data_IF_341247067850
#
_entry.id   IF_341247067850
#
_cell.length_a   1.000
_cell.length_b   1.000
_cell.length_c   1.000
_cell.angle_alpha   90.00
_cell.angle_beta   90.00
_cell.angle_gamma   90.00
#
_symmetry.space_group_name_H-M   'P 1'
#
loop_
_entity.id
_entity.type
_entity.pdbx_description
1 polymer ?
#
# COMPACT_ATOMS: atom_id res chain seq x y z
N UNK A 1 -14.51 -29.43 -22.36
CA UNK A 1 -13.84 -28.27 -22.04
C UNK A 1 -12.71 -28.84 -20.56
N UNK A 2 -11.61 -28.86 -20.89
CA UNK A 2 -10.83 -29.16 -19.73
C UNK A 2 -11.05 -28.39 -18.24
N UNK A 3 -11.73 -28.67 -17.66
CA UNK A 3 -11.98 -27.82 -16.18
C UNK A 3 -11.31 -29.23 -15.22
N UNK A 4 -10.77 -29.93 -15.29
CA UNK A 4 -9.70 -30.46 -14.21
C UNK A 4 -8.38 -30.29 -14.46
N UNK A 5 -8.23 -29.04 -15.24
CA UNK A 5 -6.53 -28.85 -15.28
C UNK A 5 -6.06 -28.40 -14.24
N UNK A 6 -7.26 -27.17 -13.65
CA UNK A 6 -6.49 -26.87 -11.98
C UNK A 6 -8.23 -26.80 -11.44
N UNK A 7 -7.98 -26.54 -9.70
CA UNK A 7 -8.81 -26.56 -8.74
C UNK A 7 -9.53 -25.52 -9.09
N UNK A 8 -9.01 -24.46 -9.44
CA UNK A 8 -9.95 -23.54 -9.16
C UNK A 8 -11.18 -23.62 -11.01
N UNK A 9 -10.34 -24.24 -11.75
CA UNK A 9 -11.03 -24.16 -13.09
C UNK A 9 -12.24 -24.81 -12.59
N UNK A 10 -11.75 -25.70 -12.09
CA UNK A 10 -13.25 -26.96 -11.36
C UNK A 10 -14.04 -26.44 -10.55
N UNK A 11 -13.40 -25.42 -9.52
CA UNK A 11 -14.71 -24.58 -8.63
C UNK A 11 -15.41 -24.05 -9.72
N UNK A 12 -15.14 -23.61 -10.68
CA UNK A 12 -15.69 -22.48 -11.45
C UNK A 12 -16.54 -23.19 -12.75
N UNK A 13 -16.37 -24.52 -12.59
CA UNK A 13 -16.96 -25.47 -13.82
C UNK A 13 -18.57 -24.62 -13.70
N UNK A 14 -19.50 -24.71 -12.92
CA UNK A 14 -20.83 -24.55 -12.61
C UNK A 14 -20.75 -22.37 -13.24
N UNK A 15 -19.89 -21.70 -13.40
CA UNK A 15 -19.88 -20.03 -13.11
C UNK A 15 -19.59 -19.95 -14.98
N UNK A 16 -18.98 -20.80 -15.43
CA UNK A 16 -18.63 -21.08 -16.88
C UNK A 16 -19.09 -21.82 -17.94
N UNK A 17 -20.60 -22.23 -17.98
CA UNK A 17 -21.59 -23.36 -18.96
C UNK A 17 -21.92 -23.83 -18.07
N UNK A 18 -22.55 -23.26 -16.61
CA UNK A 18 -23.39 -24.75 -16.01
C UNK A 18 -24.47 -23.96 -15.71
N UNK A 19 -24.93 -24.00 -14.27
CA UNK A 19 -26.46 -23.35 -13.80
C UNK A 19 -25.94 -22.15 -12.37
N UNK A 20 -25.10 -20.89 -13.77
CA UNK A 20 -24.88 -19.77 -12.32
C UNK A 20 -24.97 -19.00 -13.37
N UNK A 21 -25.92 -17.71 -12.61
CA UNK A 21 -25.80 -15.89 -13.60
C UNK A 21 -23.98 -15.63 -13.17
N UNK A 22 -23.34 -15.69 -14.15
CA UNK A 22 -21.98 -15.13 -14.05
C UNK A 22 -21.98 -13.78 -14.37
N UNK A 23 -21.02 -12.62 -14.09
CA UNK A 23 -20.41 -11.61 -13.74
C UNK A 23 -19.03 -11.69 -14.22
N UNK A 24 -18.52 -11.19 -15.25
CA UNK A 24 -17.16 -11.29 -15.17
C UNK A 24 -16.37 -9.78 -15.42
N UNK A 25 -15.56 -9.28 -14.66
CA UNK A 25 -15.04 -8.21 -14.24
C UNK A 25 -13.61 -8.28 -14.98
N UNK A 26 -13.22 -7.11 -16.04
CA UNK A 26 -11.88 -7.44 -16.59
C UNK A 26 -11.34 -5.94 -16.10
N UNK A 27 -10.41 -5.81 -15.01
CA UNK A 27 -9.32 -5.22 -14.68
C UNK A 27 -8.46 -4.89 -15.72
N UNK A 28 -8.44 -3.39 -16.59
CA UNK A 28 -7.28 -3.35 -17.06
C UNK A 28 -6.88 -2.16 -17.20
N UNK A 29 -5.24 -1.57 -17.59
CA UNK A 29 -4.32 -0.54 -16.96
C UNK A 29 -4.51 0.10 -18.50
N UNK A 30 -4.75 1.24 -18.46
CA UNK A 30 -4.37 2.13 -19.72
C UNK A 30 -3.15 2.52 -20.26
N UNK A 31 -2.12 2.26 -19.28
CA UNK A 31 -0.32 2.54 -19.62
C UNK A 31 -0.28 1.94 -20.55
N UNK A 32 0.55 2.61 -21.86
CA UNK A 32 1.39 2.25 -22.69
C UNK A 32 2.28 0.83 -22.51
N UNK A 33 2.79 0.71 -21.29
CA UNK A 33 3.61 -0.57 -21.00
C UNK A 33 3.07 -1.41 -20.69
N UNK A 34 1.71 -1.92 -20.46
CA UNK A 34 0.92 -2.77 -20.27
C UNK A 34 -0.01 -3.26 -21.66
N UNK A 35 -0.17 -2.58 -22.47
CA UNK A 35 -0.40 -2.87 -23.68
C UNK A 35 -0.81 -3.77 -24.05
N UNK A 36 0.51 -4.70 -23.77
CA UNK A 36 0.60 -6.50 -24.50
C UNK A 36 -0.78 -7.24 -23.21
N UNK A 37 -0.88 -6.74 -21.81
CA UNK A 37 -1.06 -7.70 -21.00
C UNK A 37 -3.01 -7.09 -20.87
N UNK A 38 -3.23 -5.83 -21.07
CA UNK A 38 -4.54 -5.23 -21.59
C UNK A 38 -5.19 -5.93 -22.92
N UNK A 39 -4.29 -5.79 -23.78
CA UNK A 39 -4.91 -6.96 -24.88
C UNK A 39 -5.23 -7.88 -24.65
N UNK A 40 -4.23 -8.69 -23.80
CA UNK A 40 -4.51 -10.30 -23.66
C UNK A 40 -5.63 -10.37 -22.64
N UNK A 41 -5.94 -9.85 -22.01
CA UNK A 41 -7.18 -9.29 -20.70
C UNK A 41 -8.54 -9.46 -21.60
N UNK A 42 -8.33 -8.04 -22.18
CA UNK A 42 -9.77 -8.25 -23.37
C UNK A 42 -9.73 -9.22 -24.67
N UNK A 43 -8.93 -10.13 -24.90
CA UNK A 43 -9.54 -10.82 -25.45
C UNK A 43 -9.52 -11.87 -24.63
N UNK A 44 -9.56 -12.21 -23.37
CA UNK A 44 -10.09 -13.33 -22.66
C UNK A 44 -11.42 -13.19 -22.08
N UNK A 45 -11.66 -11.63 -21.80
CA UNK A 45 -13.09 -10.95 -21.70
C UNK A 45 -13.96 -10.98 -23.11
N UNK A 46 -13.33 -10.79 -24.03
CA UNK A 46 -14.20 -11.33 -25.37
C UNK A 46 -14.71 -12.67 -25.52
N UNK A 47 -13.67 -13.75 -25.03
CA UNK A 47 -14.15 -15.38 -25.02
C UNK A 47 -15.18 -15.60 -23.81
N UNK A 48 -15.02 -14.97 -23.04
CA UNK A 48 -15.99 -15.23 -21.69
C UNK A 48 -17.21 -14.62 -21.78
N UNK A 49 -17.58 -13.64 -22.43
CA UNK A 49 -18.68 -13.12 -23.30
C UNK A 49 -19.35 -13.94 -23.82
N UNK A 50 -18.82 -14.94 -24.74
CA UNK A 50 -19.50 -15.54 -25.58
C UNK A 50 -19.74 -17.22 -25.08
N UNK A 51 -19.86 -17.22 -23.69
CA UNK A 51 -20.37 -18.29 -22.68
C UNK A 51 -21.11 -18.04 -22.53
N UNK A 52 -22.14 -19.17 -22.80
CA UNK A 52 -24.09 -19.11 -22.07
C UNK A 52 -24.19 -19.85 -21.37
N UNK A 53 -24.72 -19.59 -20.36
CA UNK A 53 -24.98 -20.67 -19.06
C UNK A 53 -26.60 -20.87 -19.31
N UNK A 54 -26.48 -22.16 -18.87
CA UNK A 54 -28.09 -22.78 -19.03
C UNK A 54 -28.82 -22.41 -17.41
N UNK A 55 -29.20 -20.83 -16.57
CA UNK A 55 -29.73 -20.71 -15.70
C UNK A 55 -31.01 -21.30 -15.40
N UNK A 56 -31.76 -22.20 -14.80
CA UNK A 56 -32.72 -22.01 -13.99
C UNK A 56 -32.98 -22.04 -12.48
N UNK A 57 -34.05 -21.73 -12.03
CA UNK A 57 -34.39 -21.63 -10.71
C UNK A 57 -33.65 -22.81 -9.75
N UNK A 58 -32.67 -22.98 -9.06
CA UNK A 58 -32.41 -23.79 -7.98
C UNK A 58 -33.76 -24.36 -6.99
N UNK A 59 -34.63 -25.03 -7.64
CA UNK A 59 -36.02 -25.41 -6.88
C UNK A 59 -35.53 -26.32 -6.11
N UNK A 60 -34.98 -26.24 -4.42
CA UNK A 60 -34.55 -27.28 -3.93
C UNK A 60 -35.80 -27.86 -3.59
N UNK A 61 -36.08 -29.09 -3.91
CA UNK A 61 -37.33 -29.74 -3.76
C UNK A 61 -36.69 -30.90 -2.44
N UNK A 62 -36.06 -30.21 -1.12
CA UNK A 62 -34.96 -31.37 -0.45
C UNK A 62 -36.06 -32.57 -0.44
N UNK A 63 -37.43 -32.73 -0.65
CA UNK A 63 -38.39 -33.87 -0.76
C UNK A 63 -37.56 -34.96 -1.73
N UNK A 64 -37.30 -34.47 -2.86
CA UNK A 64 -37.37 -35.45 -4.01
C UNK A 64 -35.67 -35.95 -3.73
N UNK A 65 -34.90 -34.70 -3.44
CA UNK A 65 -33.67 -35.19 -3.05
C UNK A 65 -33.19 -36.22 -2.12
N UNK A 66 -34.18 -36.07 -1.43
CA UNK A 66 -33.83 -36.69 -0.04
C UNK A 66 -34.46 -38.29 -0.56
N UNK A 67 -35.62 -38.17 -0.98
CA UNK A 67 -36.14 -39.64 -1.66
C UNK A 67 -35.28 -40.24 -2.28
N UNK A 68 -34.45 -39.34 -3.67
CA UNK A 68 -33.64 -39.94 -4.40
C UNK A 68 -32.61 -40.38 -3.57
N UNK A 69 -31.95 -39.97 -2.95
CA UNK A 69 -31.04 -40.10 -1.85
C UNK A 69 -31.25 -41.69 -1.21
N UNK A 70 -32.65 -41.46 -0.62
CA UNK A 70 -32.93 -42.45 0.14
C UNK A 70 -32.78 -43.76 -0.49
N UNK A 71 -33.63 -43.77 -1.68
CA UNK A 71 -33.97 -44.81 -3.01
C UNK A 71 -32.70 -45.55 -3.28
N UNK A 72 -31.48 -44.40 -3.31
CA UNK A 72 -30.14 -45.08 -3.81
C UNK A 72 -29.64 -45.93 -3.09
N UNK A 73 -29.79 -44.98 -1.75
CA UNK A 73 -29.12 -46.31 -0.68
C UNK A 73 -30.09 -47.47 -0.37
N UNK A 74 -31.14 -47.73 -0.37
CA UNK A 74 -31.95 -48.57 -0.56
C UNK A 74 -31.40 -49.54 -1.74
N UNK A 75 -30.85 -48.93 -2.92
CA UNK A 75 -30.97 -49.77 -3.85
C UNK A 75 -29.27 -50.31 -3.78
N UNK A 76 -28.21 -50.06 -2.98
CA UNK A 76 -27.01 -49.88 -2.50
C UNK A 76 -26.78 -51.11 -1.41
N UNK A 77 -27.45 -50.91 -0.66
CA UNK A 77 -27.96 -52.40 0.46
C UNK A 77 -28.70 -53.50 -0.44
N UNK A 78 -29.42 -53.05 -0.92
CA UNK A 78 -29.97 -54.45 -1.57
C UNK A 78 -29.06 -55.04 -2.42
N UNK A 79 -28.16 -54.52 -3.10
CA UNK A 79 -26.99 -55.28 -4.19
C UNK A 79 -25.62 -55.26 -3.29
N UNK A 80 -25.91 -54.97 -1.56
CA UNK A 80 -24.70 -55.47 -1.15
C UNK A 80 -25.11 -56.73 -0.39
N UNK A 81 -26.83 -57.21 -0.09
CA UNK A 81 -27.23 -57.95 0.38
C UNK A 81 -27.52 -59.35 -0.56
N UNK A 82 -27.60 -58.73 -2.25
CA UNK A 82 -28.18 -59.71 -2.82
C UNK A 82 -27.15 -60.60 -4.03
N UNK A 83 -25.84 -59.99 -3.00
CA UNK A 83 -24.99 -61.26 -3.67
C UNK A 83 -24.45 -62.34 -3.05
N UNK A 84 -25.07 -63.18 -3.27
CA UNK A 84 -24.95 -64.80 -2.65
C UNK A 84 -23.87 -65.15 -1.83
N UNK A 85 -23.71 -64.64 -0.61
CA UNK A 85 -23.32 -65.33 0.69
C UNK A 85 -21.51 -66.40 -0.19
N UNK A 86 -21.05 -65.58 -0.75
CA UNK A 86 -19.59 -66.44 -1.44
C UNK A 86 -17.97 -65.10 -1.81
N UNK A 87 -18.79 -63.84 -2.09
CA UNK A 87 -18.23 -62.69 -2.00
C UNK A 87 -18.36 -61.77 -0.78
N UNK A 88 -17.10 -61.38 -0.49
CA UNK A 88 -16.74 -60.24 0.30
C UNK A 88 -17.71 -58.99 -0.60
N UNK A 89 -18.07 -58.14 0.28
CA UNK A 89 -18.04 -56.87 -0.28
C UNK A 89 -16.98 -55.96 -0.75
N UNK A 90 -17.07 -55.64 -2.09
CA UNK A 90 -16.54 -54.45 -2.95
C UNK A 90 -15.95 -53.21 -2.04
N UNK A 91 -14.96 -52.83 -1.55
CA UNK A 91 -14.54 -52.03 -0.09
C UNK A 91 -15.06 -50.61 -0.96
N UNK A 92 -15.22 -50.89 -2.61
CA UNK A 92 -16.01 -49.53 -2.91
C UNK A 92 -16.99 -49.49 -3.16
N UNK A 93 -17.85 -50.35 -3.30
CA UNK A 93 -19.67 -50.01 -3.00
C UNK A 93 -20.15 -50.07 -1.92
N UNK A 94 -18.95 -50.26 -0.26
CA UNK A 94 -19.35 -49.69 0.81
C UNK A 94 -19.08 -48.20 1.11
N UNK A 95 -17.50 -47.59 0.02
CA UNK A 95 -17.08 -46.17 0.27
C UNK A 95 -18.43 -45.58 -0.07
N UNK A 96 -19.23 -45.85 -1.50
CA UNK A 96 -19.94 -45.21 -2.18
C UNK A 96 -20.93 -45.40 -1.52
N UNK A 97 -21.46 -46.17 -0.56
CA UNK A 97 -22.71 -46.08 0.67
C UNK A 97 -22.09 -44.97 2.01
N UNK A 98 -21.42 -44.85 2.15
CA UNK A 98 -21.01 -44.23 3.64
C UNK A 98 -20.84 -42.82 2.54
N UNK A 99 -20.73 -42.50 1.48
CA UNK A 99 -20.97 -41.20 1.15
C UNK A 99 -21.85 -40.48 1.06
N UNK A 100 -22.76 -41.14 0.42
CA UNK A 100 -24.02 -41.25 0.21
C UNK A 100 -25.23 -40.78 1.29
N UNK A 101 -25.16 -41.53 2.63
CA UNK A 101 -25.33 -41.55 3.64
C UNK A 101 -24.90 -40.12 4.17
N UNK A 102 -24.03 -39.51 4.49
CA UNK A 102 -23.59 -38.55 4.35
C UNK A 102 -23.65 -37.40 4.01
N UNK A 103 -24.35 -37.21 2.86
CA UNK A 103 -24.61 -36.44 1.85
C UNK A 103 -26.14 -36.25 1.96
N UNK A 104 -26.94 -37.56 2.42
CA UNK A 104 -28.21 -37.67 2.76
C UNK A 104 -28.42 -37.03 4.44
N UNK A 105 -27.21 -36.95 5.21
CA UNK A 105 -27.58 -36.27 6.90
C UNK A 105 -26.91 -34.64 6.38
N UNK A 106 -26.42 -34.15 5.71
CA UNK A 106 -25.88 -32.78 4.93
C UNK A 106 -27.01 -32.14 4.83
N UNK A 107 -27.84 -32.86 3.87
CA UNK A 107 -29.17 -32.42 3.20
C UNK A 107 -30.26 -32.17 3.92
N UNK A 108 -30.58 -33.26 4.54
CA UNK A 108 -31.68 -32.76 6.37
C UNK A 108 -31.34 -31.92 7.14
N UNK A 109 -30.17 -31.46 7.26
CA UNK A 109 -29.27 -30.01 8.13
C UNK A 109 -29.55 -29.30 7.60
N UNK A 110 -30.23 -29.47 6.08
CA UNK A 110 -30.32 -27.75 5.20
C UNK A 110 -31.46 -28.03 5.36
N UNK A 111 -32.80 -27.63 6.28
CA UNK A 111 -33.93 -26.98 6.18
C UNK A 111 -33.62 -25.24 6.10
N UNK A 112 -34.73 -25.02 4.84
CA UNK A 112 -34.94 -23.92 4.84
C UNK A 112 -35.37 -22.50 5.87
N UNK A 113 -35.94 -22.82 6.93
CA UNK A 113 -35.83 -22.29 8.40
C UNK A 113 -35.10 -22.30 8.93
N UNK A 114 -34.02 -22.75 8.51
CA UNK A 114 -32.80 -23.06 9.59
C UNK A 114 -31.44 -21.32 8.62
N UNK A 115 -31.95 -21.85 7.29
CA UNK A 115 -31.10 -21.11 6.61
C UNK A 115 -31.62 -19.73 6.87
N UNK A 116 -33.10 -19.23 6.78
CA UNK A 116 -33.44 -17.93 7.03
C UNK A 116 -33.29 -17.47 8.34
N UNK A 117 -33.00 -18.32 9.02
CA UNK A 117 -33.00 -18.19 10.75
C UNK A 117 -31.17 -17.96 10.57
N UNK A 118 -30.31 -18.63 10.36
CA UNK A 118 -28.79 -18.21 9.84
C UNK A 118 -28.70 -16.74 9.00
N UNK A 119 -29.45 -16.49 7.50
CA UNK A 119 -29.53 -15.24 7.61
C UNK A 119 -29.77 -14.00 7.87
N UNK A 120 -30.88 -13.90 8.71
CA UNK A 120 -31.47 -13.22 9.71
C UNK A 120 -30.30 -13.01 10.67
N UNK A 121 -30.03 -13.82 11.08
CA UNK A 121 -28.71 -13.73 12.42
C UNK A 121 -27.54 -13.12 11.36
N UNK A 122 -27.33 -13.68 10.49
CA UNK A 122 -25.61 -12.81 9.67
C UNK A 122 -26.21 -11.45 9.69
N UNK A 123 -27.28 -11.03 9.13
CA UNK A 123 -27.78 -9.43 8.74
C UNK A 123 -28.35 -9.08 10.27
N UNK A 124 -28.49 -9.11 11.53
CA UNK A 124 -28.59 -8.85 12.35
C UNK A 124 -26.73 -8.77 13.19
N UNK A 125 -25.96 -9.92 13.23
CA UNK A 125 -24.62 -9.43 13.24
C UNK A 125 -23.98 -8.65 12.38
N UNK A 126 -24.35 -8.24 11.06
CA UNK A 126 -23.99 -7.72 10.47
C UNK A 126 -24.40 -6.09 10.19
N UNK A 127 -25.25 -5.47 11.22
CA UNK A 127 -26.54 -4.44 11.49
C UNK A 127 -25.49 -4.26 12.94
N UNK A 128 -25.26 -4.96 13.91
CA UNK A 128 -24.38 -4.88 15.01
C UNK A 128 -22.79 -4.78 14.76
N UNK A 129 -22.87 -5.39 14.15
CA UNK A 129 -21.08 -4.89 13.83
C UNK A 129 -20.66 -3.77 12.81
N UNK A 130 -21.74 -3.46 12.16
CA UNK A 130 -22.22 -1.75 11.43
C UNK A 130 -22.30 -0.83 13.09
N UNK A 131 -22.99 -1.34 14.08
CA UNK A 131 -23.40 -0.27 14.86
C UNK A 131 -22.06 0.02 15.89
N UNK A 132 -21.80 -1.17 16.17
CA UNK A 132 -20.72 -1.06 17.58
C UNK A 132 -19.52 -0.47 17.16
N UNK A 133 -19.53 0.15 16.22
CA UNK A 133 -17.71 0.82 15.53
C UNK A 133 -17.86 2.28 16.19
N UNK A 134 -18.07 2.38 17.51
CA UNK A 134 -18.62 2.98 18.61
C UNK A 134 -17.28 4.32 18.67
N UNK A 135 -15.74 3.67 18.91
CA UNK A 135 -14.48 3.64 19.11
C UNK A 135 -13.65 3.54 17.88
N UNK A 136 -13.59 2.08 17.27
CA UNK A 136 -12.93 1.95 16.09
C UNK A 136 -13.90 2.37 14.98
N UNK A 137 -14.63 2.34 14.44
CA UNK A 137 -15.48 3.69 13.32
C UNK A 137 -14.69 4.77 13.87
N UNK A 138 -14.66 5.51 14.80
CA UNK A 138 -14.70 7.07 15.11
C UNK A 138 -13.12 7.68 14.86
N UNK A 139 -12.31 6.44 15.17
CA UNK A 139 -10.72 6.58 14.71
C UNK A 139 -10.24 6.26 13.54
N UNK A 140 -10.87 5.03 13.21
CA UNK A 140 -10.83 4.77 11.71
C UNK A 140 -11.31 5.96 10.41
N UNK A 141 -12.40 6.55 10.74
CA UNK A 141 -13.51 7.32 10.12
C UNK A 141 -13.00 8.48 10.28
N UNK A 142 -11.93 9.29 11.37
CA UNK A 142 -11.95 10.24 12.01
C UNK A 142 -9.92 10.12 10.79
N UNK A 143 -9.44 9.36 11.18
CA UNK A 143 -8.41 8.88 10.26
C UNK A 143 -8.62 8.66 9.06
N UNK A 144 -9.40 8.26 8.41
CA UNK A 144 -9.73 8.16 6.88
C UNK A 144 -10.40 9.79 6.21
N UNK A 145 -10.72 10.44 7.38
CA UNK A 145 -11.30 12.10 6.69
C UNK A 145 -10.16 12.82 6.79
N UNK A 146 -9.16 12.60 7.37
CA UNK A 146 -8.11 13.76 7.91
C UNK A 146 -7.41 13.13 6.59
N UNK A 147 -7.01 11.57 6.16
CA UNK A 147 -6.68 11.38 5.06
C UNK A 147 -6.75 11.42 4.08
N UNK A 148 -8.38 11.96 3.67
CA UNK A 148 -8.92 11.62 2.64
C UNK A 148 -8.74 13.67 2.13
N UNK A 149 -8.67 14.24 3.57
CA UNK A 149 -8.23 15.94 3.48
C UNK A 149 -6.98 16.14 2.85
N UNK A 150 -6.04 15.43 3.41
CA UNK A 150 -4.70 15.34 3.49
C UNK A 150 -4.57 14.69 1.48
N UNK A 151 -4.99 14.25 0.80
CA UNK A 151 -5.27 13.38 -0.11
C UNK A 151 -5.69 14.70 -0.85
N UNK A 152 -6.59 14.97 -1.14
CA UNK A 152 -7.45 16.34 -1.81
C UNK A 152 -6.55 17.54 -1.72
N UNK A 153 -5.60 18.27 -0.91
CA UNK A 153 -4.63 19.15 -0.19
C UNK A 153 -3.73 18.56 -1.50
N UNK A 154 -2.79 17.39 -1.28
CA UNK A 154 -1.96 16.82 -2.11
C UNK A 154 -2.78 16.70 -3.47
N UNK A 155 -3.89 16.72 -3.65
CA UNK A 155 -4.09 16.78 -5.38
C UNK A 155 -4.18 18.06 -5.94
N UNK A 156 -4.72 19.69 -4.78
CA UNK A 156 -4.93 20.66 -5.40
C UNK A 156 -3.31 21.43 -5.42
N UNK A 157 -2.44 21.06 -4.55
CA UNK A 157 -1.15 21.00 -4.72
C UNK A 157 -0.31 21.00 -5.93
N UNK A 158 -0.70 19.63 -6.17
CA UNK A 158 -0.45 18.81 -7.79
C UNK A 158 -0.46 20.15 -8.81
N UNK A 159 -2.04 20.05 -9.10
CA UNK A 159 -2.47 20.82 -9.78
C UNK A 159 -2.50 22.29 -10.10
N UNK A 160 -1.68 22.84 -9.06
CA UNK A 160 -1.18 24.23 -8.69
C UNK A 160 0.08 24.30 -9.43
N UNK A 161 1.31 23.60 -8.95
CA UNK A 161 2.11 23.47 -9.32
C UNK A 161 2.53 22.94 -11.19
N UNK A 162 1.46 22.07 -11.34
CA UNK A 162 1.15 22.16 -13.13
C UNK A 162 1.05 23.29 -13.68
N UNK A 163 0.53 23.93 -13.29
CA UNK A 163 -0.11 25.21 -14.12
C UNK A 163 0.83 26.46 -13.68
N UNK A 164 1.44 26.31 -12.80
CA UNK A 164 2.77 27.11 -12.29
C UNK A 164 3.96 26.81 -13.19
N UNK A 165 3.78 25.22 -13.65
CA UNK A 165 5.30 24.99 -14.26
C UNK A 165 4.82 25.22 -15.58
N UNK A 166 3.38 25.00 -16.47
CA UNK A 166 3.24 25.78 -17.58
C UNK A 166 3.51 27.33 -18.03
N UNK A 167 2.76 27.82 -16.89
CA UNK A 167 2.91 29.45 -16.48
C UNK A 167 5.02 29.99 -16.74
N UNK A 168 5.72 28.83 -16.19
CA UNK A 168 6.97 29.58 -15.91
C UNK A 168 7.26 28.71 -17.01
N UNK A 169 6.92 28.07 -17.92
CA UNK A 169 7.75 27.57 -19.32
C UNK A 169 7.53 28.90 -20.46
N UNK A 170 6.35 28.99 -20.90
CA UNK A 170 5.68 29.52 -21.44
C UNK A 170 6.65 31.04 -21.20
N UNK A 171 6.13 31.54 -20.22
CA UNK A 171 7.12 33.13 -19.91
C UNK A 171 8.57 32.99 -19.78
N UNK A 172 9.26 32.25 -19.82
CA UNK A 172 10.62 31.36 -19.76
C UNK A 172 11.07 32.19 -21.03
N UNK A 173 10.45 31.17 -22.31
CA UNK A 173 10.03 31.14 -23.98
C UNK A 173 10.07 32.37 -24.26
N UNK A 174 9.21 33.45 -23.60
CA UNK A 174 8.42 35.03 -24.24
C UNK A 174 10.26 35.59 -23.71
N UNK A 175 10.73 35.34 -22.35
CA UNK A 175 12.31 36.15 -22.39
C UNK A 175 13.82 35.73 -22.89
N UNK A 176 13.17 34.44 -23.09
CA UNK A 176 14.28 34.29 -24.49
C UNK A 176 14.16 34.57 -25.65
N UNK A 177 13.03 34.41 -26.11
CA UNK A 177 12.73 35.81 -27.44
C UNK A 177 13.29 36.65 -27.77
N UNK A 178 12.50 37.33 -26.56
CA UNK A 178 13.54 38.80 -26.58
C UNK A 178 14.31 39.11 -25.78
N UNK A 179 15.60 38.52 -25.86
CA UNK A 179 16.71 38.56 -25.66
C UNK A 179 17.10 38.24 -26.78
N UNK A 180 16.79 37.32 -27.65
CA UNK A 180 17.14 37.18 -28.92
C UNK A 180 16.63 38.33 -29.75
N UNK A 181 15.93 39.47 -29.87
CA UNK A 181 15.04 40.23 -30.50
C UNK A 181 16.11 41.13 -29.45
N UNK A 182 16.12 41.61 -28.59
CA UNK A 182 17.19 43.05 -28.13
C UNK A 182 18.98 42.73 -28.80
N UNK A 183 19.02 41.29 -28.86
CA UNK A 183 20.70 40.95 -29.00
C UNK A 183 20.69 41.44 -30.28
N UNK A 184 19.85 41.29 -31.67
CA UNK A 184 19.69 41.25 -33.07
C UNK A 184 19.67 42.91 -33.18
N UNK A 185 18.58 43.22 -32.10
CA UNK A 185 19.26 45.19 -32.03
C UNK A 185 20.14 45.88 -31.91
N UNK A 186 20.41 45.17 -30.95
CA UNK A 186 21.97 45.60 -30.34
C UNK A 186 22.94 45.77 -31.45
N UNK A 187 22.82 44.47 -31.96
CA UNK A 187 23.64 44.03 -33.35
C UNK A 187 23.93 45.32 -34.44
N UNK A 188 22.09 45.35 -35.22
CA UNK A 188 22.04 46.60 -36.13
C UNK A 188 22.54 47.58 -35.79
N UNK A 189 22.41 48.21 -34.18
CA UNK A 189 22.69 49.76 -34.23
C UNK A 189 24.06 49.25 -33.64
N UNK A 190 24.74 48.52 -33.70
CA UNK A 190 26.54 48.33 -33.66
C UNK A 190 26.92 48.55 -35.21
N UNK A 191 26.39 47.87 -36.22
CA UNK A 191 26.52 47.87 -37.65
C UNK A 191 25.96 49.17 -38.38
N UNK A 192 25.13 49.48 -37.84
CA UNK A 192 24.53 51.28 -37.99
C UNK A 192 26.03 52.36 -38.09
N UNK A 193 26.05 52.23 -36.43
CA UNK A 193 27.52 52.70 -36.00
C UNK A 193 28.98 52.93 -36.70
N UNK A 194 29.31 51.32 -37.06
CA UNK A 194 30.19 51.09 -37.90
C UNK A 194 30.69 51.61 -39.41
N UNK A 195 29.23 52.04 -39.79
CA UNK A 195 29.20 52.09 -41.41
C UNK A 195 29.01 53.74 -41.83
N UNK A 196 29.03 54.44 -40.58
CA UNK A 196 29.15 55.77 -40.94
C UNK A 196 28.17 56.83 -41.25
N UNK A 197 27.06 55.76 -41.58
CA UNK A 197 25.66 56.98 -42.61
C UNK A 197 24.39 57.03 -41.24
N UNK A 198 25.01 57.82 -40.15
CA UNK A 198 24.09 57.96 -39.17
C UNK A 198 23.47 59.44 -39.17
N UNK A 199 22.20 60.02 -38.90
CA UNK A 199 21.82 60.85 -39.12
C UNK A 199 21.64 60.54 -37.34
N UNK A 200 21.39 61.98 -35.95
CA UNK A 200 21.35 61.89 -35.12
C UNK A 200 20.48 61.65 -34.62
N UNK A 201 19.23 61.68 -35.53
CA UNK A 201 18.10 61.71 -34.40
C UNK A 201 17.31 60.00 -34.82
N UNK A 202 17.80 59.22 -35.94
CA UNK A 202 17.80 57.74 -36.25
C UNK A 202 18.53 56.76 -34.96
N UNK A 203 19.82 57.42 -34.73
CA UNK A 203 20.30 56.51 -33.72
C UNK A 203 19.97 57.25 -32.11
N UNK A 204 19.22 58.11 -32.24
CA UNK A 204 18.56 58.54 -31.12
C UNK A 204 17.25 57.34 -30.97
N UNK A 205 16.54 57.46 -31.86
CA UNK A 205 15.21 56.80 -32.00
C UNK A 205 15.62 55.22 -31.64
N UNK A 206 16.58 54.69 -32.06
CA UNK A 206 17.18 53.50 -31.89
C UNK A 206 17.83 52.82 -30.74
N UNK A 207 18.01 53.70 -29.93
CA UNK A 207 18.86 53.65 -28.76
C UNK A 207 17.28 53.86 -27.83
N UNK A 208 16.67 54.59 -27.71
CA UNK A 208 15.58 54.76 -27.44
C UNK A 208 14.70 53.08 -26.93
N UNK A 209 14.74 52.46 -28.43
CA UNK A 209 14.20 51.45 -28.62
C UNK A 209 14.72 50.11 -27.83
N UNK A 210 16.00 50.11 -28.12
CA UNK A 210 16.78 49.22 -27.09
C UNK A 210 16.36 49.47 -25.43
N UNK A 211 16.67 50.53 -25.15
CA UNK A 211 16.46 50.97 -23.80
C UNK A 211 14.92 50.36 -23.36
N UNK A 212 13.94 50.94 -24.18
CA UNK A 212 12.32 50.04 -23.27
C UNK A 212 12.51 48.97 -23.63
N UNK A 213 13.08 48.05 -25.24
CA UNK A 213 12.98 46.61 -24.62
C UNK A 213 13.82 45.82 -23.59
N UNK A 214 15.08 46.57 -22.98
CA UNK A 214 15.55 46.19 -21.92
C UNK A 214 14.77 46.52 -20.80
N UNK A 215 14.35 47.29 -20.63
CA UNK A 215 13.38 47.90 -19.34
C UNK A 215 12.15 46.27 -19.30
N UNK A 216 11.36 46.11 -20.47
CA UNK A 216 10.22 45.47 -20.51
C UNK A 216 10.88 43.47 -20.34
N UNK A 217 12.22 43.57 -21.03
CA UNK A 217 12.77 42.52 -20.53
C UNK A 217 12.68 41.94 -19.32
N UNK A 218 12.97 43.04 -18.46
CA UNK A 218 13.66 43.33 -17.18
C UNK A 218 12.41 42.87 -16.02
N UNK A 219 11.22 43.35 -16.48
CA UNK A 219 9.77 43.34 -15.92
C UNK A 219 9.50 41.84 -15.80
N UNK A 220 9.85 40.91 -17.07
CA UNK A 220 9.46 39.73 -17.29
C UNK A 220 10.60 38.78 -16.69
N UNK A 221 11.56 39.14 -16.49
CA UNK A 221 12.57 38.47 -15.58
C UNK A 221 11.93 38.40 -14.26
N UNK A 222 11.71 39.31 -13.60
CA UNK A 222 11.33 39.86 -12.29
C UNK A 222 10.36 38.74 -12.31
N UNK A 223 8.74 38.66 -13.36
CA UNK A 223 8.00 37.76 -13.17
C UNK A 223 8.35 36.24 -12.96
N UNK A 224 9.29 35.86 -13.98
CA UNK A 224 10.01 34.78 -13.98
C UNK A 224 10.25 34.34 -12.88
N UNK A 225 10.90 34.79 -11.96
CA UNK A 225 11.73 34.91 -10.25
C UNK A 225 10.56 34.36 -9.76
N UNK A 226 9.54 35.34 -9.80
CA UNK A 226 8.50 35.51 -9.03
C UNK A 226 7.90 33.93 -9.03
N UNK A 227 7.52 33.64 -10.12
CA UNK A 227 6.88 31.87 -10.26
C UNK A 227 7.65 31.07 -9.72
N UNK A 228 9.38 31.20 -10.47
CA UNK A 228 10.48 30.18 -9.76
C UNK A 228 10.52 30.35 -8.16
N UNK A 229 9.37 31.17 -7.48
CA UNK A 229 9.58 30.94 -6.00
C UNK A 229 7.96 30.45 -5.50
N UNK A 230 7.13 30.80 -5.90
CA UNK A 230 5.83 30.21 -5.86
C UNK A 230 5.84 28.49 -6.40
N UNK A 231 6.78 28.21 -7.32
CA UNK A 231 7.09 26.95 -7.77
C UNK A 231 7.60 25.81 -6.48
N UNK A 232 9.04 26.96 -5.45
CA UNK A 232 9.32 26.12 -4.58
C UNK A 232 8.40 26.23 -3.21
N UNK A 233 8.01 27.16 -3.17
CA UNK A 233 6.81 27.34 -1.84
C UNK A 233 5.74 25.85 -2.26
N UNK A 234 5.61 25.35 -3.27
CA UNK A 234 4.53 24.86 -3.39
C UNK A 234 4.93 22.94 -2.96
N UNK A 235 6.49 23.37 -3.71
CA UNK A 235 7.35 21.69 -3.74
C UNK A 235 7.68 22.08 -2.09
N UNK A 236 7.24 22.93 -0.97
CA UNK A 236 7.95 22.24 0.01
C UNK A 236 6.75 22.00 0.96
N UNK A 237 5.70 22.77 0.67
CA UNK A 237 4.28 22.87 0.84
C UNK A 237 3.58 20.64 0.44
N UNK A 238 4.22 20.70 -0.78
CA UNK A 238 4.03 18.95 -1.22
C UNK A 238 4.98 18.16 -0.49
N UNK A 239 6.13 18.39 0.45
CA UNK A 239 6.72 17.66 0.97
C UNK A 239 6.34 17.58 2.46
N UNK A 240 6.22 18.64 3.36
CA UNK A 240 5.14 18.18 4.15
C UNK A 240 3.91 17.70 4.32
N UNK A 241 2.77 17.82 3.57
CA UNK A 241 1.42 17.26 3.58
C UNK A 241 2.30 16.24 3.57
N UNK A 242 2.82 15.34 2.88
CA UNK A 242 3.98 13.71 2.31
C UNK A 242 4.81 13.38 3.57
N UNK A 243 4.97 14.00 4.23
CA UNK A 243 5.45 13.34 5.49
C UNK A 243 4.41 13.65 6.60
N UNK A 244 3.18 14.09 6.82
CA UNK A 244 2.12 13.94 7.43
C UNK A 244 1.52 13.03 7.27
N UNK A 245 1.57 12.74 5.83
CA UNK A 245 0.60 12.00 5.70
C UNK A 245 1.26 10.26 6.13
N UNK A 246 2.46 9.92 6.02
CA UNK A 246 3.40 9.08 6.13
C UNK A 246 3.34 8.80 7.39
N UNK A 247 3.17 9.59 8.44
CA UNK A 247 3.72 9.83 10.08
C UNK A 247 2.05 9.23 10.48
N UNK A 248 1.01 10.03 9.88
CA UNK A 248 -0.64 9.41 10.20
C UNK A 248 -0.60 8.14 10.00
N UNK A 249 0.28 7.18 8.65
CA UNK A 249 0.21 6.03 8.10
C UNK A 249 1.20 4.72 8.95
N UNK A 250 2.04 5.33 9.67
CA UNK A 250 2.76 4.68 10.48
C UNK A 250 2.42 4.55 11.65
N UNK A 251 1.28 5.94 12.41
CA UNK A 251 0.93 5.44 13.56
C UNK A 251 -0.09 4.54 13.74
N UNK A 252 -0.99 4.03 12.98
CA UNK A 252 -1.74 2.82 12.70
C UNK A 252 -1.10 1.41 12.09
N UNK A 253 -0.26 1.48 11.60
CA UNK A 253 1.24 0.40 11.76
C UNK A 253 2.09 0.17 12.84
N UNK A 254 2.41 1.05 13.30
CA UNK A 254 3.52 0.76 14.58
C UNK A 254 2.76 0.33 15.96
N UNK A 255 1.35 0.75 16.10
CA UNK A 255 0.45 0.68 17.27
C UNK A 255 0.07 -0.97 17.80
N UNK A 256 1.29 -1.33 17.82
CA UNK A 256 1.26 -2.98 18.21
C UNK A 256 -0.04 -3.06 19.28
N UNK A 257 0.31 -2.50 20.46
CA UNK A 257 -0.96 -2.30 21.89
C UNK A 257 -2.12 -2.52 20.85
N UNK A 258 -2.71 -1.19 19.96
CA UNK A 258 -4.03 -1.29 19.86
C UNK A 258 -4.56 -2.44 18.63
N UNK A 259 -3.59 -2.99 18.00
CA UNK A 259 -3.67 -4.55 17.75
C UNK A 259 -3.75 -5.81 18.00
N UNK A 260 -3.12 -6.03 19.37
CA UNK A 260 -3.51 -6.61 20.01
C UNK A 260 -4.73 -6.68 20.96
N UNK A 261 -5.01 -5.53 21.08
CA UNK A 261 -6.52 -5.12 22.07
C UNK A 261 -7.46 -5.75 20.87
N UNK A 262 -7.41 -5.37 19.82
CA UNK A 262 -8.48 -5.67 18.84
C UNK A 262 -8.53 -6.90 18.19
N UNK A 263 -7.20 -7.68 18.13
CA UNK A 263 -7.55 -9.27 18.68
C UNK A 263 -7.98 -10.17 19.75
N UNK A 264 -7.55 -9.34 20.82
CA UNK A 264 -8.37 -10.27 22.13
C UNK A 264 -9.78 -9.94 22.32
N UNK A 265 -9.80 -8.54 21.89
CA UNK A 265 -11.76 -8.60 22.11
C UNK A 265 -12.17 -8.84 21.07
N UNK A 266 -11.84 -9.63 19.77
CA UNK A 266 -12.55 -10.41 18.77
C UNK A 266 -12.73 -12.37 19.39
N UNK A 267 -11.75 -12.06 20.13
CA UNK A 267 -11.26 -13.37 20.46
C UNK A 267 -12.55 -13.67 21.67
N UNK A 268 -12.60 -12.71 22.53
CA UNK A 268 -13.60 -13.01 23.66
C UNK A 268 -14.78 -12.93 22.85
N UNK A 269 -15.13 -11.95 21.90
CA UNK A 269 -16.62 -12.25 21.28
C UNK A 269 -16.77 -13.53 20.62
N UNK A 270 -15.78 -13.92 19.43
CA UNK A 270 -16.20 -15.25 19.12
C UNK A 270 -16.49 -16.44 20.24
N UNK A 271 -15.78 -16.76 21.43
CA UNK A 271 -15.69 -17.16 22.19
C UNK A 271 -17.64 -17.21 23.63
N UNK A 272 -17.96 -16.08 23.63
CA UNK A 272 -19.16 -15.92 23.74
C UNK A 272 -20.41 -16.22 23.00
N UNK A 273 -19.83 -16.01 21.57
CA UNK A 273 -21.04 -16.63 20.09
C UNK A 273 -21.11 -18.19 20.24
N UNK A 274 -19.86 -18.44 20.32
CA UNK A 274 -19.82 -20.37 20.32
C UNK A 274 -19.91 -20.50 21.65
N UNK A 275 -20.26 -19.84 22.88
CA UNK A 275 -20.85 -20.44 24.20
C UNK A 275 -22.33 -20.62 23.83
N UNK A 276 -22.96 -19.09 23.47
CA UNK A 276 -24.40 -19.38 22.82
C UNK A 276 -24.62 -19.90 22.40
N UNK A 277 -24.47 -20.71 21.55
CA UNK A 277 -24.27 -21.98 20.03
C UNK A 277 -24.30 -23.00 21.06
N UNK A 278 -23.30 -23.28 22.04
CA UNK A 278 -23.32 -24.52 22.40
C UNK A 278 -24.72 -24.72 23.75
N UNK A 279 -24.97 -23.38 24.31
CA UNK A 279 -25.85 -23.47 25.08
C UNK A 279 -27.63 -24.23 24.48
N UNK A 280 -27.77 -23.23 23.08
CA UNK A 280 -29.01 -23.70 22.25
C UNK A 280 -29.20 -24.74 21.62
N UNK A 281 -27.69 -25.37 21.23
CA UNK A 281 -27.67 -27.03 21.04
C UNK A 281 -27.52 -27.74 22.16
N UNK A 282 -27.02 -27.67 23.16
CA UNK A 282 -27.52 -28.48 24.51
C UNK A 282 -29.04 -28.35 24.77
N UNK A 283 -29.67 -27.15 24.35
CA UNK A 283 -30.96 -27.03 25.06
C UNK A 283 -31.89 -28.00 24.02
N UNK A 284 -31.26 -27.86 22.64
CA UNK A 284 -32.06 -28.48 22.01
C UNK A 284 -31.93 -30.67 21.60
N UNK A 285 -31.07 -30.71 22.08
CA UNK A 285 -30.61 -32.09 22.55
C UNK A 285 -31.76 -32.63 23.44
N UNK A 286 -31.76 -31.79 24.43
CA UNK A 286 -32.27 -32.26 25.94
C UNK A 286 -33.92 -32.22 25.19
N UNK A 287 -34.21 -31.24 24.81
CA UNK A 287 -35.90 -31.46 24.07
C UNK A 287 -36.17 -32.91 23.30
N UNK A 288 -34.88 -32.95 22.39
CA UNK A 288 -34.88 -34.30 21.33
C UNK A 288 -35.22 -35.59 22.55
N UNK A 289 -34.33 -35.77 23.52
CA UNK A 289 -33.72 -36.65 24.03
C UNK A 289 -35.45 -36.78 25.55
N UNK A 290 -35.96 -35.54 26.02
CA UNK A 290 -37.28 -35.75 26.53
C UNK A 290 -38.61 -36.02 25.51
N UNK A 291 -38.46 -35.80 24.81
CA UNK A 291 -39.32 -36.14 23.49
C UNK A 291 -39.17 -37.65 23.60
N UNK A 292 -38.28 -38.25 23.11
CA UNK A 292 -38.08 -39.90 22.68
C UNK A 292 -38.30 -40.50 24.05
N UNK A 293 -38.08 -39.95 25.40
CA UNK A 293 -38.37 -40.97 26.51
C UNK A 293 -39.88 -40.72 27.15
N UNK A 294 -40.50 -39.08 26.45
CA UNK A 294 -42.16 -39.15 26.59
C UNK A 294 -42.65 -40.21 25.76
N UNK A 295 -42.26 -40.56 24.36
CA UNK A 295 -42.18 -41.85 23.43
C UNK A 295 -42.15 -42.77 24.07
N UNK A 296 -40.60 -43.36 24.35
CA UNK A 296 -40.91 -44.77 25.27
C UNK A 296 -42.02 -44.92 26.18
N UNK A 297 -42.01 -44.18 27.22
CA UNK A 297 -43.24 -44.34 28.18
C UNK A 297 -44.12 -44.54 27.77
N UNK A 298 -45.06 -43.95 26.44
CA UNK A 298 -46.32 -44.24 26.04
C UNK A 298 -45.97 -45.70 24.95
N UNK A 299 -45.07 -46.06 24.46
CA UNK A 299 -45.08 -47.14 23.99
C UNK A 299 -45.23 -48.40 25.01
N UNK A 300 -44.50 -48.29 26.26
CA UNK A 300 -44.39 -49.08 27.78
C UNK A 300 -45.78 -48.80 28.36
N UNK A 301 -46.78 -47.91 28.37
CA UNK A 301 -47.85 -47.89 28.37
C UNK A 301 -48.81 -48.97 27.76
N UNK A 302 -48.75 -49.00 26.21
CA UNK A 302 -49.52 -49.89 25.52
C UNK A 302 -48.92 -51.06 25.85
N UNK A 303 -48.29 -51.39 26.63
CA UNK A 303 -47.94 -53.07 26.47
C UNK A 303 -46.78 -53.56 25.71
N UNK A 304 -46.32 -52.89 24.94
CA UNK A 304 -44.85 -53.52 24.04
C UNK A 304 -44.23 -54.49 25.38
N UNK A 305 -43.74 -55.99 25.34
CA UNK A 305 -43.16 -56.29 25.70
C UNK A 305 -41.68 -56.47 25.03
N UNK A 306 -40.37 -56.30 25.42
CA UNK A 306 -39.37 -56.89 24.92
C UNK A 306 -39.30 -57.97 24.81
N UNK A 307 -38.41 -58.41 24.23
CA UNK A 307 -37.75 -60.07 23.94
C UNK A 307 -35.99 -59.84 24.93
N UNK A 308 -35.99 -61.13 25.80
CA UNK A 308 -34.77 -61.81 26.84
C UNK A 308 -33.90 -61.09 26.11
N UNK A 309 -33.61 -61.09 24.64
CA UNK A 309 -32.66 -60.96 23.78
C UNK A 309 -32.44 -59.48 23.64
N UNK A 310 -33.42 -58.16 23.39
CA UNK A 310 -33.41 -57.07 22.92
C UNK A 310 -32.94 -56.19 24.11
N UNK A 311 -33.72 -56.66 25.30
CA UNK A 311 -33.45 -56.12 26.75
C UNK A 311 -32.17 -56.64 26.92
N UNK A 312 -31.30 -57.65 26.97
CA UNK A 312 -29.65 -57.55 26.88
C UNK A 312 -28.94 -56.51 26.06
N UNK A 313 -29.46 -56.85 24.74
CA UNK A 313 -28.91 -55.51 23.94
C UNK A 313 -28.84 -54.39 24.12
N UNK A 314 -30.33 -53.83 24.56
CA UNK A 314 -30.20 -52.59 25.37
C UNK A 314 -29.47 -52.11 26.18
N UNK A 315 -29.53 -52.99 27.83
CA UNK A 315 -28.40 -53.29 28.13
C UNK A 315 -27.08 -52.90 28.11
N UNK A 316 -26.25 -53.63 27.04
CA UNK A 316 -25.00 -53.40 26.79
C UNK A 316 -25.00 -52.36 26.13
N UNK A 317 -25.81 -51.70 25.11
CA UNK A 317 -25.60 -50.37 24.27
C UNK A 317 -25.83 -49.05 25.62
N UNK A 318 -26.78 -49.33 26.84
CA UNK A 318 -26.38 -48.10 27.78
C UNK A 318 -25.12 -48.70 28.45
N UNK A 319 -24.06 -49.78 28.77
CA UNK A 319 -23.18 -49.96 29.25
C UNK A 319 -21.99 -49.35 28.58
N UNK A 320 -22.10 -49.13 26.93
CA UNK A 320 -21.18 -48.61 26.35
C UNK A 320 -21.50 -47.56 25.97
N UNK A 321 -22.45 -46.48 25.64
CA UNK A 321 -22.94 -45.01 25.78
C UNK A 321 -22.07 -44.40 27.01
N UNK A 322 -22.30 -45.50 28.65
CA UNK A 322 -21.86 -44.81 29.58
C UNK A 322 -20.22 -45.13 29.40
N UNK A 323 -19.44 -45.84 28.83
CA UNK A 323 -17.92 -45.68 29.07
C UNK A 323 -17.76 -44.31 27.77
N UNK A 324 -18.34 -44.20 26.75
CA UNK A 324 -18.09 -43.16 25.93
C UNK A 324 -18.64 -41.69 26.55
N UNK A 325 -19.40 -41.62 27.56
CA UNK A 325 -19.63 -40.50 27.92
C UNK A 325 -18.21 -40.07 28.94
N UNK A 326 -17.63 -40.84 29.54
CA UNK A 326 -16.38 -40.86 30.07
C UNK A 326 -15.53 -40.64 29.84
N UNK A 327 -15.59 -41.39 28.37
CA UNK A 327 -13.83 -41.06 27.48
C UNK A 327 -14.39 -39.06 26.99
N UNK A 328 -15.15 -38.94 26.64
CA UNK A 328 -15.32 -37.72 26.04
C UNK A 328 -15.04 -36.62 26.93
N UNK A 329 -15.73 -36.75 28.43
CA UNK A 329 -15.46 -35.95 29.78
C UNK A 329 -14.17 -36.14 29.69
N UNK A 330 -13.51 -36.58 29.83
CA UNK A 330 -11.88 -36.78 29.71
C UNK A 330 -11.13 -35.95 28.72
N UNK A 331 -11.93 -36.22 27.57
CA UNK A 331 -11.06 -35.45 26.29
C UNK A 331 -11.91 -34.34 26.21
N UNK A 332 -12.78 -33.73 26.86
CA UNK A 332 -13.11 -32.29 26.57
C UNK A 332 -12.29 -31.45 27.89
N UNK A 333 -12.08 -32.24 29.57
CA UNK A 333 -10.89 -31.51 30.27
C UNK A 333 -9.97 -31.18 29.55
N UNK A 334 -9.18 -32.47 28.46
CA UNK A 334 -7.73 -32.15 28.26
C UNK A 334 -7.86 -31.06 27.45
N UNK A 335 -8.45 -31.06 26.81
CA UNK A 335 -8.63 -29.88 25.15
C UNK A 335 -9.21 -28.59 26.35
N UNK A 336 -9.71 -28.29 27.17
CA UNK A 336 -9.56 -27.30 28.11
C UNK A 336 -8.60 -26.53 28.77
N UNK A 337 -7.92 -27.86 29.43
CA UNK A 337 -6.35 -27.21 29.57
C UNK A 337 -5.03 -27.62 28.73
N UNK A 338 -5.36 -27.74 27.46
CA UNK A 338 -4.18 -27.37 26.70
C UNK A 338 -4.87 -25.90 25.59
N UNK A 339 -6.46 -25.87 26.04
CA UNK A 339 -6.03 -24.20 25.52
C UNK A 339 -5.78 -23.25 26.49
N UNK A 340 -5.81 -23.63 27.84
CA UNK A 340 -5.63 -22.71 29.07
C UNK A 340 -4.00 -22.71 28.77
N UNK A 341 -3.70 -23.53 28.46
CA UNK A 341 -1.42 -23.58 28.57
C UNK A 341 -1.42 -22.43 27.25
N UNK A 342 -2.71 -23.28 25.99
CA UNK A 342 -2.08 -22.29 24.72
C UNK A 342 -2.32 -20.73 24.82
N UNK A 343 -3.50 -20.56 25.93
CA UNK A 343 -3.78 -18.84 26.08
C UNK A 343 -2.57 -18.21 26.66
N UNK A 344 -1.70 -19.15 27.95
CA UNK A 344 -0.62 -18.56 28.63
C UNK A 344 0.33 -18.29 27.84
N UNK A 345 0.92 -19.70 26.71
CA UNK A 345 2.25 -19.67 26.06
C UNK A 345 1.63 -18.46 24.97
N UNK A 346 1.12 -18.03 24.86
CA UNK A 346 0.50 -17.05 23.74
C UNK A 346 0.83 -15.66 24.45
N UNK A 347 0.51 -15.38 25.64
CA UNK A 347 0.46 -14.23 26.36
C UNK A 347 1.80 -13.94 26.77
N UNK A 348 3.09 -14.92 27.16
CA UNK A 348 4.02 -14.76 27.40
C UNK A 348 5.17 -14.27 25.74
N UNK A 349 4.37 -15.12 25.04
CA UNK A 349 5.19 -14.77 23.67
C UNK A 349 4.83 -13.53 22.95
N UNK A 350 3.88 -13.08 23.28
CA UNK A 350 3.57 -11.28 23.00
C UNK A 350 4.28 -10.61 24.02
N UNK A 351 4.23 -10.73 25.21
CA UNK A 351 5.35 -9.88 26.27
C UNK A 351 6.93 -10.47 25.73
N UNK A 352 7.57 -11.04 25.68
CA UNK A 352 8.81 -11.41 25.08
C UNK A 352 9.05 -10.28 23.85
N UNK A 353 8.09 -10.89 22.74
CA UNK A 353 7.93 -9.52 21.37
C UNK A 353 8.34 -8.61 22.00
N UNK A 354 6.81 -7.63 22.93
CA UNK A 354 7.18 -6.40 23.38
C UNK A 354 8.48 -5.95 23.48
N UNK A 355 9.02 -6.70 25.02
CA UNK A 355 10.33 -6.53 25.76
C UNK A 355 11.32 -5.99 24.34
N UNK A 356 11.48 -7.23 23.30
CA UNK A 356 12.15 -7.78 22.30
C UNK A 356 12.13 -6.18 21.38
N UNK A 357 10.90 -5.61 20.99
CA UNK A 357 10.79 -4.79 20.67
C UNK A 357 11.34 -3.39 20.62
N UNK A 358 10.97 -3.06 22.05
CA UNK A 358 11.50 -1.89 23.10
C UNK A 358 12.97 -1.81 22.79
N UNK A 359 13.81 -2.63 23.52
CA UNK A 359 14.73 -3.24 23.25
C UNK A 359 15.53 -2.95 21.79
N UNK A 360 15.01 -3.08 20.72
CA UNK A 360 15.49 -2.71 19.49
C UNK A 360 15.33 -1.37 19.00
N UNK A 361 14.15 -0.64 19.87
CA UNK A 361 13.92 0.67 19.55
C UNK A 361 14.89 1.60 20.00
N UNK A 362 15.29 1.09 21.51
CA UNK A 362 16.53 1.54 21.91
C UNK A 362 18.05 1.75 21.47
N UNK A 363 17.91 0.24 21.23
CA UNK A 363 19.23 0.34 19.97
C UNK A 363 19.26 1.11 18.85
N UNK A 364 18.26 1.32 18.06
CA UNK A 364 18.51 2.05 17.01
C UNK A 364 18.39 3.46 17.48
N UNK A 365 17.81 4.23 18.18
CA UNK A 365 18.03 5.51 19.05
C UNK A 365 19.37 5.55 19.24
N UNK A 366 20.36 4.89 20.05
CA UNK A 366 21.68 4.73 20.63
C UNK A 366 22.47 4.45 19.17
N UNK A 367 21.98 3.82 18.28
CA UNK A 367 22.66 3.99 17.18
C UNK A 367 22.90 5.28 16.24
N UNK A 368 21.34 5.56 16.30
CA UNK A 368 21.23 7.01 15.89
C UNK A 368 21.85 8.53 16.26
N UNK A 369 22.08 7.97 17.98
CA UNK A 369 22.97 9.05 19.04
C UNK A 369 24.68 8.98 18.15
N UNK A 370 24.89 7.52 18.29
CA UNK A 370 26.35 7.51 17.73
C UNK A 370 26.32 8.18 15.96
N UNK A 371 25.39 7.83 15.73
CA UNK A 371 25.91 8.39 13.74
C UNK A 371 25.70 10.06 14.05
N UNK A 372 25.09 10.70 14.49
CA UNK A 372 24.91 12.23 14.74
C UNK A 372 26.50 12.83 15.47
N UNK A 373 26.94 12.09 16.46
CA UNK A 373 27.63 12.56 17.01
C UNK A 373 29.22 12.53 16.11
N UNK A 374 29.33 11.63 15.59
CA UNK A 374 30.11 11.17 14.34
C UNK A 374 29.85 12.50 13.25
N UNK A 375 28.85 12.55 12.75
CA UNK A 375 28.64 13.86 11.79
C UNK A 375 29.07 14.93 12.19
N UNK A 376 28.54 15.38 13.63
CA UNK A 376 28.97 16.44 13.77
C UNK A 376 30.38 16.81 14.33
N UNK A 377 30.72 15.97 14.30
CA UNK A 377 32.65 15.62 14.42
C UNK A 377 33.11 16.08 13.20
N UNK A 378 32.93 14.95 11.83
CA UNK A 378 33.02 15.33 10.99
C UNK A 378 32.72 16.80 10.10
N UNK A 379 31.42 17.49 10.54
CA UNK A 379 31.25 18.66 9.94
C UNK A 379 32.08 19.75 10.77
N UNK A 380 32.10 19.39 12.23
CA UNK A 380 33.51 20.39 12.72
C UNK A 380 35.09 20.37 12.22
N UNK A 381 35.61 18.90 11.95
CA UNK A 381 36.77 19.04 11.66
C UNK A 381 36.91 19.86 9.73
N UNK A 382 35.75 19.40 8.59
CA UNK A 382 35.66 20.10 7.38
C UNK A 382 35.85 21.61 7.87
N UNK A 383 34.79 22.26 8.75
CA UNK A 383 34.72 23.53 8.95
C UNK A 383 35.71 24.08 9.51
N UNK A 384 36.84 23.38 10.25
CA UNK A 384 37.90 23.97 10.98
C UNK A 384 39.11 23.57 9.75
N UNK A 385 39.02 22.99 8.71
CA UNK A 385 39.98 22.67 7.83
C UNK A 385 39.82 24.13 6.36
N UNK A 386 38.40 24.39 6.47
CA UNK A 386 38.24 25.30 5.68
C UNK A 386 38.55 26.71 6.39
N UNK A 387 38.43 27.09 7.48
CA UNK A 387 38.67 28.23 7.98
C UNK A 387 40.66 28.22 8.22
N UNK A 388 41.52 27.19 8.43
CA UNK A 388 42.68 27.36 7.71
C UNK A 388 42.61 27.57 6.37
N UNK A 389 42.35 27.01 5.58
CA UNK A 389 42.59 27.41 4.31
C UNK A 389 42.19 28.75 3.89
N UNK A 390 41.35 29.44 4.69
CA UNK A 390 40.82 30.90 4.34
C UNK A 390 42.14 31.63 4.87
N UNK A 391 42.51 31.06 6.17
CA UNK A 391 43.72 31.97 6.52
C UNK A 391 44.93 32.01 5.60
N UNK A 392 45.46 30.97 5.25
CA UNK A 392 45.90 30.74 4.54
C UNK A 392 46.47 31.26 3.21
N UNK A 393 45.19 31.60 2.84
CA UNK A 393 45.19 32.30 1.38
C UNK A 393 44.79 33.63 1.52
N UNK A 394 44.06 34.10 2.69
CA UNK A 394 44.40 35.83 3.10
C UNK A 394 45.61 36.25 3.43
N UNK A 395 46.28 35.28 4.20
CA UNK A 395 48.10 35.65 4.26
C UNK A 395 48.88 35.77 3.20
N UNK A 396 48.78 34.66 2.17
CA UNK A 396 48.86 34.67 0.54
C UNK A 396 48.52 36.15 -0.54
N UNK A 397 47.11 36.39 -0.29
CA UNK A 397 46.83 37.95 -0.46
C UNK A 397 47.59 38.82 -0.20
N UNK A 398 47.74 38.94 1.41
CA UNK A 398 48.24 40.31 1.68
C UNK A 398 49.82 40.43 1.42
N UNK A 399 50.21 38.91 1.27
CA UNK A 399 52.29 39.02 1.03
C UNK A 399 52.20 39.20 -0.35
N UNK A 400 51.34 38.91 -1.67
CA UNK A 400 51.48 38.88 -2.98
C UNK A 400 51.16 40.62 -2.93
N UNK A 401 50.11 41.11 -2.30
CA UNK A 401 49.97 42.73 -2.28
C UNK A 401 50.81 43.97 -1.75
N UNK A 402 51.57 43.34 -0.85
CA UNK A 402 53.04 43.91 -0.42
C UNK A 402 53.47 44.05 -1.34
N UNK A 403 54.15 42.47 -1.84
CA UNK A 403 55.05 42.28 -2.90
C UNK A 403 54.96 43.49 -4.44
N UNK A 404 54.05 42.96 -4.70
CA UNK A 404 53.42 44.45 -5.97
C UNK A 404 52.91 45.68 -5.46
N UNK A 405 52.96 46.36 -4.23
CA UNK A 405 53.82 47.70 -4.10
C UNK A 405 54.88 47.62 -3.98
N UNK A 406 55.95 46.89 -3.47
CA UNK A 406 57.25 46.95 -3.82
C UNK A 406 57.96 46.89 -5.07
N UNK A 407 57.33 46.17 -5.65
CA UNK A 407 57.45 46.33 -7.43
C UNK A 407 57.33 47.51 -7.92
N UNK A 408 56.38 47.98 -7.78
CA UNK A 408 55.51 49.14 -8.25
C UNK A 408 56.37 50.25 -7.96
N UNK A 409 56.66 50.35 -6.39
CA UNK A 409 57.85 51.55 -6.15
C UNK A 409 59.22 51.19 -7.09
N UNK A 410 59.68 50.10 -6.95
CA UNK A 410 60.82 49.55 -7.73
C UNK A 410 60.74 50.01 -9.23
N UNK A 411 59.59 49.81 -9.97
CA UNK A 411 59.12 50.37 -11.55
C UNK A 411 59.22 52.07 -11.47
N UNK A 412 58.60 52.35 -10.64
CA UNK A 412 58.42 54.36 -10.58
C UNK A 412 60.00 54.72 -10.44
N UNK A 413 61.02 53.95 -9.55
CA UNK A 413 62.19 54.64 -9.06
C UNK A 413 63.03 53.95 -10.98
N UNK A 414 62.51 52.97 -11.24
CA UNK A 414 63.33 52.65 -12.93
C UNK A 414 62.55 53.73 -13.80
N UNK A 415 61.48 53.92 -14.10
CA UNK A 415 61.25 55.00 -14.49
C UNK A 415 61.85 56.14 -14.48
N UNK A 416 62.05 56.68 -13.47
CA UNK A 416 62.55 58.01 -13.18
C UNK A 416 63.64 58.28 -13.53
N UNK A 417 64.87 56.88 -13.14
CA UNK A 417 66.00 57.10 -13.51
C UNK A 417 66.57 57.18 -15.20
N UNK A 418 65.54 55.83 -15.87
CA UNK A 418 65.66 56.15 -17.44
C UNK A 418 65.00 57.65 -17.85
N UNK A 419 64.07 58.45 -17.04
CA UNK A 419 63.96 59.46 -17.61
C UNK A 419 64.86 60.74 -17.45
N UNK A 420 65.87 60.53 -16.28
CA UNK A 420 66.75 61.59 -16.11
C UNK A 420 68.03 60.79 -17.14
N UNK A 421 68.04 59.49 -17.59
CA UNK A 421 69.46 59.06 -18.81
C UNK A 421 68.87 59.78 -19.99
N UNK A 422 67.73 59.83 -20.05
CA UNK A 422 67.07 60.45 -20.85
C UNK A 422 67.57 62.26 -21.44
N UNK A 423 67.12 62.76 -20.23
CA UNK A 423 67.22 63.87 -20.22
C UNK A 423 68.82 64.63 -20.47
N UNK A 424 70.01 63.53 -19.58
CA UNK A 424 71.41 63.77 -19.99
C UNK A 424 71.32 63.36 -21.35
N UNK A 425 71.26 62.41 -22.09
CA UNK A 425 71.50 62.27 -23.23
C UNK A 425 71.02 63.10 -24.60
N UNK A 426 69.52 64.07 -23.85
CA UNK A 426 68.88 65.10 -24.86
C UNK A 426 70.11 66.32 -24.63
N UNK A 427 70.22 66.40 -23.57
CA UNK A 427 71.09 67.73 -22.78
C UNK A 427 73.00 67.55 -23.66
N UNK A 428 73.49 66.04 -24.14
CA UNK A 428 74.56 65.54 -24.65
C UNK A 428 74.81 65.90 -26.14
N UNK A 429 73.21 66.19 -26.93
CA UNK A 429 73.00 66.61 -28.16
C UNK A 429 72.72 65.23 -29.12
N UNK A 430 72.66 64.35 -28.78
CA UNK A 430 71.87 62.77 -28.88
C UNK A 430 70.81 62.64 -29.21
N UNK A 431 69.86 63.05 -30.13
CA UNK A 431 68.62 62.98 -30.40
C UNK A 431 68.52 61.19 -30.91
N UNK A 432 67.55 60.30 -29.81
CA UNK A 432 66.98 59.08 -30.46
C UNK A 432 66.07 59.43 -30.84
N UNK A 433 65.76 59.80 -32.48
CA UNK A 433 64.43 59.72 -32.93
C UNK A 433 64.49 58.09 -33.28
N UNK A 434 63.18 57.74 -33.15
CA UNK A 434 62.13 56.45 -33.66
C UNK A 434 61.90 55.50 -32.14
N UNK A 435 60.50 55.15 -32.44
CA UNK A 435 60.31 53.89 -31.46
C UNK A 435 60.10 52.84 -32.19
N UNK A 436 60.70 51.18 -32.48
CA UNK A 436 60.45 50.62 -32.79
C UNK A 436 61.39 49.68 -32.58
N UNK A 437 62.20 49.35 -31.13
CA UNK A 437 62.51 48.32 -31.35
C UNK A 437 62.02 47.78 -29.33
N UNK A 438 61.45 46.99 -29.25
CA UNK A 438 61.41 46.42 -27.69
C UNK A 438 59.59 45.48 -27.72
N UNK A 439 60.04 44.33 -29.33
CA UNK A 439 59.21 43.38 -29.11
C UNK A 439 59.62 41.95 -29.20
N UNK A 440 60.24 41.50 -28.52
CA UNK A 440 60.66 40.53 -28.40
C UNK A 440 60.91 40.21 -26.78
#
# INVERSE_FOLDING_TARGET
>A
VAYDQSKITNLLQESFGGNCQTFFIAAVSPADADFHETLSTLQISSKVRNIQNSITKNKIDNTKVIEELRAEISRLRDKLTDKNFTKTPEREDVLQMEEKVRELQVAKRQTWGEKERLSHIYEEERRINLANKGILGWVFDSIKKENKEIQEKLALLRKEKDQLMIEYKERRRIVDEMKDELQNKITEYSKLVESGKNKEEESKHKVSEIQEMKDRLKQENDNLKKIKHQLKENQEKQKVEKEEAKSQTSFLKGNTELRQRLQSEQRERYEKDNAATLVEEADRIKMESDQEKADLQLKGAEGTVYSTEQGVALEMEIVELKAERSVMSLKIQALENEKKRQQSDLELAYKQHKEETEIQQLQNFQTFRNYRAVFEEQKSAIEQRYRSLLEEAIQDAVFLSATNQDLMFENQQLKQDMAEIKDKLTMSGLRLDSPDVLAT
#
